data_IF_974963388335
#
_entry.id   IF_974963388335
#
_cell.length_a   1.000
_cell.length_b   1.000
_cell.length_c   1.000
_cell.angle_alpha   90.00
_cell.angle_beta   90.00
_cell.angle_gamma   90.00
#
_symmetry.space_group_name_H-M   'P 1'
#
loop_
_entity.id
_entity.type
_entity.pdbx_description
1 polymer ?
#
# COMPACT_ATOMS: atom_id res chain seq x y z
N UNK A 1 8.11 17.89 22.20
CA UNK A 1 7.44 17.32 21.12
C UNK A 1 8.11 16.68 20.30
N UNK A 2 7.63 15.27 20.01
CA UNK A 2 9.14 14.22 19.78
C UNK A 2 8.66 14.05 18.42
N UNK A 3 10.04 14.14 17.79
CA UNK A 3 10.33 13.67 16.98
C UNK A 3 11.30 12.55 15.92
N UNK A 4 9.73 11.78 15.92
CA UNK A 4 9.68 10.13 15.97
C UNK A 4 9.00 9.63 14.52
N UNK A 5 8.76 10.72 13.50
CA UNK A 5 8.03 10.13 12.22
C UNK A 5 9.08 9.91 10.85
N UNK A 6 9.95 9.87 10.90
CA UNK A 6 10.79 9.87 9.47
C UNK A 6 11.50 9.27 9.41
N UNK A 7 12.34 7.81 10.25
CA UNK A 7 13.16 7.06 10.33
C UNK A 7 12.44 6.03 8.95
N UNK A 8 13.16 5.54 7.86
CA UNK A 8 13.00 4.87 7.18
C UNK A 8 12.74 3.63 7.30
N UNK A 9 12.83 2.85 8.74
CA UNK A 9 13.30 2.14 9.30
C UNK A 9 11.72 1.85 9.63
N UNK A 10 10.54 2.57 9.42
CA UNK A 10 9.63 2.48 10.10
C UNK A 10 8.43 2.32 8.83
N UNK A 11 9.07 1.94 7.42
CA UNK A 11 8.21 1.45 6.31
C UNK A 11 7.69 2.83 5.52
N UNK A 12 8.03 4.17 5.86
CA UNK A 12 7.93 5.31 5.14
C UNK A 12 8.10 5.20 3.63
N UNK A 13 8.76 4.39 3.06
CA UNK A 13 9.23 4.21 2.07
C UNK A 13 7.90 2.87 0.93
N UNK A 14 7.21 2.47 1.80
CA UNK A 14 5.91 1.58 1.30
C UNK A 14 4.70 2.69 0.98
N UNK A 15 5.04 3.72 0.85
CA UNK A 15 4.47 5.14 0.07
C UNK A 15 3.53 4.57 -1.56
N UNK A 16 4.97 3.94 -2.15
CA UNK A 16 4.65 2.80 -3.10
C UNK A 16 3.32 2.01 -3.53
N UNK A 17 3.34 2.00 -2.60
CA UNK A 17 2.02 0.49 -2.94
C UNK A 17 0.78 1.07 -2.57
N UNK A 18 0.50 2.60 -3.08
CA UNK A 18 -0.62 3.34 -3.45
C UNK A 18 -1.61 2.71 -4.71
N UNK A 19 -0.61 2.00 -5.42
CA UNK A 19 -1.22 2.20 -6.62
C UNK A 19 -1.74 0.56 -7.10
N UNK A 20 -1.28 -0.62 -6.39
CA UNK A 20 -2.05 -1.68 -6.37
C UNK A 20 -2.93 -1.88 -5.01
N UNK A 21 -3.08 -1.06 -4.49
CA UNK A 21 -4.33 -0.50 -3.69
C UNK A 21 -5.65 0.25 -3.99
N UNK A 22 -5.06 0.96 -4.80
CA UNK A 22 -6.02 1.69 -5.88
C UNK A 22 -6.77 0.80 -6.75
N UNK A 23 -6.04 0.37 -7.24
CA UNK A 23 -6.27 -1.42 -8.52
C UNK A 23 -7.13 -2.08 -7.89
N UNK A 24 -7.26 -2.67 -6.25
CA UNK A 24 -7.67 -3.71 -5.74
C UNK A 24 -9.23 -3.04 -5.36
N UNK A 25 -9.85 -2.00 -4.70
CA UNK A 25 -10.77 -0.92 -4.86
C UNK A 25 -11.41 -1.03 -6.22
N UNK A 26 -10.93 -0.51 -7.39
CA UNK A 26 -11.59 -0.51 -8.55
C UNK A 26 -11.75 -1.82 -9.09
N UNK A 27 -11.14 -2.88 -8.63
CA UNK A 27 -11.71 -4.68 -8.83
C UNK A 27 -12.46 -4.98 -8.55
N UNK A 28 -12.92 -4.48 -7.40
CA UNK A 28 -14.62 -4.86 -6.46
C UNK A 28 -15.45 -4.21 -6.89
N UNK A 29 -15.33 -2.38 -6.67
CA UNK A 29 -16.07 -2.10 -7.63
C UNK A 29 -16.20 -0.59 -8.07
N UNK A 30 -16.60 -0.07 -8.81
CA UNK A 30 -16.68 1.39 -9.74
C UNK A 30 -16.91 2.41 -8.51
N UNK A 31 -15.97 3.35 -8.20
CA UNK A 31 -16.55 4.41 -7.16
C UNK A 31 -15.79 5.61 -7.81
N UNK A 32 -16.17 6.89 -6.98
CA UNK A 32 -16.10 8.05 -7.36
C UNK A 32 -14.50 8.34 -6.36
N UNK A 33 -13.61 9.28 -6.92
CA UNK A 33 -12.19 9.50 -7.00
C UNK A 33 -12.25 9.82 -5.04
N UNK A 34 -13.63 10.65 -4.60
CA UNK A 34 -12.65 11.08 -3.13
C UNK A 34 -13.17 9.65 -2.39
N UNK A 35 -14.55 8.57 -2.83
CA UNK A 35 -14.34 7.21 -1.80
C UNK A 35 -13.12 6.01 -2.35
N UNK A 36 -12.35 6.66 -3.31
CA UNK A 36 -11.11 5.63 -3.89
C UNK A 36 -10.13 6.11 -2.28
N UNK A 37 -10.22 7.77 -2.68
CA UNK A 37 -8.74 8.09 -1.30
C UNK A 37 -9.09 7.94 -0.02
N UNK A 38 -10.52 7.85 0.51
CA UNK A 38 -11.12 7.21 1.75
C UNK A 38 -10.86 5.72 2.13
N UNK A 39 -10.75 5.11 0.82
CA UNK A 39 -10.91 3.50 1.46
C UNK A 39 -9.37 3.30 0.97
N UNK A 40 -8.84 4.00 0.12
CA UNK A 40 -7.16 3.77 0.61
C UNK A 40 -6.69 3.89 1.71
N UNK A 41 -7.40 4.85 2.53
CA UNK A 41 -7.11 5.88 3.68
C UNK A 41 -6.61 4.68 5.28
N UNK A 42 -7.85 4.11 4.64
CA UNK A 42 -8.36 2.70 5.68
C UNK A 42 -7.47 1.60 5.42
N UNK A 43 -7.04 1.64 4.12
CA UNK A 43 -5.73 0.35 3.98
C UNK A 43 -5.32 -0.12 5.07
N UNK A 44 -4.62 -1.42 5.96
CA UNK A 44 -3.47 -1.25 6.69
C UNK A 44 -2.45 -1.00 6.25
N UNK A 45 -1.91 -1.28 5.04
CA UNK A 45 -1.36 -0.99 4.29
C UNK A 45 -0.53 -0.01 3.85
N UNK A 46 -0.87 1.20 3.68
CA UNK A 46 -0.99 2.62 4.00
C UNK A 46 -0.85 3.10 5.35
N UNK A 47 -0.82 2.50 6.50
CA UNK A 47 -1.33 3.31 7.56
C UNK A 47 0.24 4.16 7.87
N UNK A 48 1.43 3.45 7.87
CA UNK A 48 2.92 4.23 7.90
C UNK A 48 2.69 5.70 7.03
N UNK A 49 2.12 5.46 5.73
CA UNK A 49 2.30 6.35 4.63
C UNK A 49 1.29 6.55 3.78
N UNK A 50 0.14 7.08 4.51
CA UNK A 50 -1.37 7.54 4.18
C UNK A 50 -1.22 8.92 2.62
N UNK A 51 -1.36 8.40 1.36
CA UNK A 51 -1.33 9.15 0.49
C UNK A 51 -2.48 10.40 0.96
N UNK A 52 -1.99 11.68 0.48
CA UNK A 52 -3.13 12.55 0.51
C UNK A 52 -3.78 12.82 -0.62
N UNK A 53 -5.39 13.61 -0.50
CA UNK A 53 -6.34 13.38 -1.76
C UNK A 53 -5.70 13.81 -2.99
N UNK A 54 -4.60 14.83 -2.90
CA UNK A 54 -3.94 15.61 -3.95
C UNK A 54 -3.13 14.22 -4.41
N UNK A 55 -2.86 13.36 -4.01
CA UNK A 55 -1.87 12.05 -4.20
C UNK A 55 -2.52 10.72 -4.84
N UNK A 56 -3.77 10.55 -4.37
CA UNK A 56 -4.88 9.94 -5.14
C UNK A 56 -5.28 10.37 -6.36
N UNK A 57 -5.75 12.10 -6.33
CA UNK A 57 -6.38 12.40 -7.90
C UNK A 57 -5.19 12.58 -8.65
N UNK A 58 -3.68 12.17 -8.53
CA UNK A 58 -2.67 12.33 -9.13
C UNK A 58 -2.47 11.30 -10.14
N UNK A 59 -2.35 10.12 -8.73
CA UNK A 59 -2.39 8.84 -9.77
C UNK A 59 -3.45 8.39 -10.54
N UNK A 60 -4.55 8.59 -10.00
CA UNK A 60 -5.51 8.12 -11.01
C UNK A 60 -5.65 9.09 -12.57
N UNK A 61 -5.79 10.11 -12.32
CA UNK A 61 -5.07 10.72 -13.60
C UNK A 61 -3.87 9.87 -14.62
N UNK A 62 -2.83 9.50 -13.95
CA UNK A 62 -1.45 8.66 -14.11
C UNK A 62 -2.16 7.50 -15.01
N UNK A 63 -2.95 7.08 -14.03
CA UNK A 63 -3.51 5.77 -14.22
C UNK A 63 -4.51 5.49 -15.32
N UNK A 64 -5.40 6.57 -15.65
CA UNK A 64 -5.98 7.18 -16.17
C UNK A 64 -5.35 7.09 -17.94
N UNK A 65 -4.04 8.06 -18.10
CA UNK A 65 -3.12 8.08 -19.02
C UNK A 65 -2.29 6.67 -19.88
N UNK A 66 -2.29 5.99 -18.49
CA UNK A 66 -1.74 4.62 -19.17
C UNK A 66 -2.51 3.65 -19.26
N UNK A 67 -3.88 3.79 -19.39
CA UNK A 67 -4.98 3.25 -19.84
C UNK A 67 -5.63 1.95 -18.63
N UNK A 68 -4.92 2.36 -17.40
CA UNK A 68 -5.57 1.19 -16.48
C UNK A 68 -6.80 1.46 -15.61
N UNK A 69 -7.38 2.39 -15.81
CA UNK A 69 -8.51 3.28 -15.42
C UNK A 69 -9.41 3.94 -16.50
N UNK A 70 -10.57 3.87 -16.35
CA UNK A 70 -11.66 4.73 -17.41
C UNK A 70 -12.14 5.42 -16.62
N UNK A 71 -12.45 6.89 -16.98
CA UNK A 71 -13.46 8.06 -15.87
C UNK A 71 -15.00 7.71 -16.94
N UNK A 72 -15.91 7.68 -16.37
CA UNK A 72 -17.14 8.30 -16.54
C UNK A 72 -17.63 9.41 -15.96
N UNK A 73 -18.22 10.44 -16.97
CA UNK A 73 -18.85 11.75 -16.44
C UNK A 73 -20.44 10.80 -15.68
N UNK A 74 -20.54 10.82 -14.38
CA UNK A 74 -22.06 10.73 -14.41
C UNK A 74 -23.06 12.04 -14.06
N UNK A 75 -24.07 12.05 -15.18
CA UNK A 75 -24.69 13.11 -14.91
C UNK A 75 -25.74 13.52 -13.65
N UNK A 76 -25.87 14.54 -13.36
CA UNK A 76 -26.24 14.38 -11.81
C UNK A 76 -27.42 15.29 -12.44
N UNK A 77 -28.94 15.00 -12.06
CA UNK A 77 -29.65 16.16 -12.38
C UNK A 77 -30.07 17.42 -11.43
N UNK A 78 -29.19 17.20 -10.18
CA UNK A 78 -28.95 18.25 -9.21
C UNK A 78 -27.60 18.50 -8.69
N UNK A 79 -26.51 19.30 -9.29
CA UNK A 79 -25.23 19.62 -8.71
C UNK A 79 -24.33 18.90 -9.84
N UNK A 80 -22.82 19.32 -9.24
CA UNK A 80 -21.78 18.95 -10.38
C UNK A 80 -21.62 17.18 -10.65
N UNK A 81 -20.72 17.46 -12.07
CA UNK A 81 -21.12 16.08 -12.92
C UNK A 81 -20.38 15.24 -11.54
N UNK A 82 -20.14 14.17 -11.51
CA UNK A 82 -19.07 13.46 -10.94
C UNK A 82 -18.81 12.06 -11.74
N UNK A 83 -17.23 12.69 -11.33
CA UNK A 83 -16.89 11.26 -12.29
C UNK A 83 -16.81 9.89 -11.26
N UNK A 84 -16.76 8.85 -11.91
CA UNK A 84 -17.09 7.29 -11.70
C UNK A 84 -15.62 6.81 -12.20
N UNK A 85 -14.82 6.13 -11.35
CA UNK A 85 -13.51 5.54 -11.85
C UNK A 85 -13.85 3.44 -12.50
N UNK A 86 -13.60 3.16 -13.26
CA UNK A 86 -14.03 1.82 -13.48
C UNK A 86 -12.60 1.47 -14.06
N UNK A 87 -12.17 -0.08 -13.57
CA UNK A 87 -10.87 -0.93 -13.93
C UNK A 87 -11.33 -1.08 -15.24
N UNK A 88 -10.05 -1.04 -16.03
CA UNK A 88 -9.97 -1.80 -17.44
C UNK A 88 -9.72 -2.94 -17.31
N UNK A 89 -9.71 -3.77 -18.76
CA UNK A 89 -9.14 -5.04 -18.72
C UNK A 89 -7.35 -4.53 -18.57
N UNK A 90 -6.67 -4.19 -19.42
CA UNK A 90 -5.06 -3.78 -18.82
C UNK A 90 -5.06 -3.73 -17.16
N UNK A 91 -5.76 -2.54 -16.58
CA UNK A 91 -5.63 -2.74 -15.19
C UNK A 91 -6.02 -3.86 -14.44
N UNK A 92 -6.75 -4.65 -14.66
CA UNK A 92 -7.07 -6.21 -13.93
C UNK A 92 -5.76 -7.11 -14.51
N UNK A 93 -4.97 -7.32 -15.36
CA UNK A 93 -3.75 -7.99 -15.96
C UNK A 93 -2.42 -6.86 -15.33
N UNK A 94 -2.55 -5.32 -15.15
CA UNK A 94 -1.74 -4.95 -14.16
C UNK A 94 -1.87 -4.83 -12.70
N UNK A 95 -2.82 -5.26 -12.00
CA UNK A 95 -3.27 -5.75 -10.82
C UNK A 95 -2.98 -7.27 -10.46
N UNK A 96 -3.15 -8.29 -11.22
CA UNK A 96 -2.41 -9.83 -11.71
C UNK A 96 -1.13 -9.35 -10.97
N UNK A 97 -0.34 -8.82 -11.80
CA UNK A 97 1.37 -8.43 -11.89
C UNK A 97 1.79 -8.21 -10.50
N UNK A 98 1.17 -7.12 -10.22
CA UNK A 98 1.17 -6.42 -8.93
C UNK A 98 0.77 -7.94 -7.59
N UNK A 99 -0.23 -8.58 -7.77
CA UNK A 99 -0.12 -9.34 -6.98
C UNK A 99 0.87 -10.32 -6.60
N UNK A 100 1.41 -11.11 -7.91
CA UNK A 100 2.03 -11.73 -8.12
C UNK A 100 3.56 -11.35 -7.28
N UNK A 101 3.62 -10.07 -8.08
CA UNK A 101 5.13 -9.67 -7.38
C UNK A 101 5.16 -9.28 -5.81
N UNK A 102 4.21 -8.98 -5.47
CA UNK A 102 3.76 -8.84 -3.91
C UNK A 102 3.83 -9.82 -3.36
N UNK A 103 3.49 -11.13 -3.35
CA UNK A 103 3.37 -12.46 -2.80
C UNK A 103 4.60 -12.84 -3.23
N UNK A 104 5.58 -12.53 -4.26
CA UNK A 104 6.69 -13.11 -3.99
C UNK A 104 7.76 -12.27 -3.00
N UNK A 105 7.69 -11.06 -3.03
CA UNK A 105 8.02 -10.08 -1.98
C UNK A 105 7.87 -10.41 -0.49
N UNK A 106 6.58 -11.12 -0.16
CA UNK A 106 6.21 -11.23 0.90
C UNK A 106 6.62 -12.96 1.03
N UNK A 107 6.83 -13.57 0.35
CA UNK A 107 7.79 -14.88 0.73
C UNK A 107 8.98 -14.67 1.54
N UNK A 108 9.67 -13.28 0.36
CA UNK A 108 11.52 -13.03 0.22
C UNK A 108 11.51 -12.67 1.40
N UNK A 109 10.87 -11.65 2.01
CA UNK A 109 10.88 -11.22 3.33
C UNK A 109 10.50 -11.93 4.84
N UNK A 110 9.62 -13.03 4.53
CA UNK A 110 9.56 -13.98 5.57
C UNK A 110 10.66 -15.28 5.59
N UNK A 111 10.91 -15.01 4.41
CA UNK A 111 12.86 -16.18 4.32
C UNK A 111 13.60 -15.68 5.08
N UNK A 112 14.03 -14.16 4.92
CA UNK A 112 14.79 -13.27 5.52
C UNK A 112 15.02 -12.91 7.31
N UNK A 113 13.26 -12.79 7.78
CA UNK A 113 12.97 -12.75 9.29
C UNK A 113 13.14 -13.96 10.00
N UNK A 114 12.73 -15.19 9.08
CA UNK A 114 13.42 -16.27 9.71
C UNK A 114 14.62 -16.25 10.26
N UNK A 115 15.52 -15.71 8.90
CA UNK A 115 16.79 -15.93 8.93
C UNK A 115 17.76 -15.34 10.04
N UNK A 116 17.03 -13.65 9.61
CA UNK A 116 17.50 -12.71 10.73
C UNK A 116 16.97 -12.96 12.36
N UNK A 117 15.44 -13.68 12.36
CA UNK A 117 15.32 -14.40 13.60
C UNK A 117 16.18 -15.04 14.56
N UNK A 118 16.98 -16.58 13.55
CA UNK A 118 17.73 -17.24 14.39
C UNK A 118 19.11 -16.51 14.76
N UNK A 119 19.76 -14.74 14.08
CA UNK A 119 20.71 -14.49 14.52
C UNK A 119 20.01 -13.71 15.93
N UNK A 120 19.23 -12.83 15.90
CA UNK A 120 18.97 -12.43 16.79
C UNK A 120 18.85 -13.29 18.49
N UNK A 121 18.51 -14.63 18.43
CA UNK A 121 18.54 -15.42 19.70
C UNK A 121 19.54 -15.82 20.26
N UNK A 122 20.53 -15.66 18.94
CA UNK A 122 22.01 -15.98 19.62
C UNK A 122 22.63 -15.11 20.49
N UNK A 123 22.16 -13.65 20.78
CA UNK A 123 22.28 -12.69 21.73
C UNK A 123 22.10 -12.61 22.79
N UNK A 124 21.56 -13.24 23.41
CA UNK A 124 21.09 -13.04 25.37
C UNK A 124 21.49 -14.46 25.52
N UNK A 125 21.85 -15.40 24.99
CA UNK A 125 22.03 -16.86 25.42
C UNK A 125 23.43 -16.89 26.52
N UNK A 126 24.19 -15.92 25.82
CA UNK A 126 25.77 -15.91 26.36
C UNK A 126 25.80 -15.39 27.92
N UNK A 127 25.21 -13.58 28.30
CA UNK A 127 25.03 -12.95 29.39
C UNK A 127 24.81 -13.57 30.70
N UNK A 128 23.71 -15.33 30.32
CA UNK A 128 23.42 -15.25 31.86
C UNK A 128 24.25 -16.55 32.34
N UNK A 129 25.88 -16.89 32.09
CA UNK A 129 26.81 -17.54 32.75
C UNK A 129 28.12 -17.00 33.54
N UNK A 130 27.97 -15.59 33.43
CA UNK A 130 28.97 -14.99 33.95
C UNK A 130 28.13 -14.42 35.64
N UNK A 131 27.47 -14.55 35.73
CA UNK A 131 26.86 -14.14 37.13
C UNK A 131 26.13 -14.77 38.25
N UNK A 132 27.03 -16.15 38.18
CA UNK A 132 27.12 -16.94 39.31
C UNK A 132 28.41 -17.86 39.12
N UNK A 133 29.32 -17.50 39.75
CA UNK A 133 29.49 -17.00 41.62
C UNK A 133 30.79 -17.05 41.37
N UNK A 134 31.17 -17.21 43.01
CA UNK A 134 30.97 -16.58 44.48
C UNK A 134 30.86 -15.07 44.64
#
# INVERSE_FOLDING_TARGET
MNKTLKCPCYGTTLSKLVHPVVLTILAIKDVHGYQIAELAAKTPLLAGSRPDTAGIYHLLRTMEKSGYVKVMRQISEKGPARKVYHLTASGRVCLQTWLETLSRYHKALGSFLKTAGRVHVKGEAKDKRKRAQP
#
